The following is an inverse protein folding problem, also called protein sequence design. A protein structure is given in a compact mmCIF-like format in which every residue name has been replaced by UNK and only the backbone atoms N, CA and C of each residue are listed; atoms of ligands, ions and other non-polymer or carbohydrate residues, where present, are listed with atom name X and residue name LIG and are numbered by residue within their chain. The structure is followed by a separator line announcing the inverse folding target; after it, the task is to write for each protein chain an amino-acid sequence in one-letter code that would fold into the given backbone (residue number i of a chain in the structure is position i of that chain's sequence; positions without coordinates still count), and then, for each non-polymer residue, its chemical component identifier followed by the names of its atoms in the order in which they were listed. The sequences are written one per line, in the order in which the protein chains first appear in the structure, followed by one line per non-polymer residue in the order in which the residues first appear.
data_IF_032483483081
#
_entry.id   IF_032483483081
#
_cell.length_a   1.000
_cell.length_b   1.000
_cell.length_c   1.000
_cell.angle_alpha   90.00
_cell.angle_beta   90.00
_cell.angle_gamma   90.00
#
_symmetry.space_group_name_H-M   'P 1'
#
loop_
_entity.id
_entity.type
_entity.pdbx_description
1 polymer ?
#
# COMPACT_ATOMS: atom_id res chain seq x y z
N UNK A 1 -5.26 -3.59 11.85
CA UNK A 1 -5.52 -3.65 12.88
C UNK A 1 -4.67 -3.21 13.86
N UNK A 2 -2.88 -2.94 13.73
CA UNK A 2 -1.90 -2.41 14.41
C UNK A 2 -2.26 -0.51 14.36
N UNK A 3 -2.37 0.31 13.55
CA UNK A 3 -2.10 1.35 13.25
C UNK A 3 -3.59 2.11 14.02
N UNK A 4 -4.75 1.34 13.98
CA UNK A 4 -5.63 1.74 14.65
C UNK A 4 -5.73 1.47 16.20
N UNK A 5 -4.54 0.88 16.62
CA UNK A 5 -4.09 0.98 17.89
C UNK A 5 -4.03 2.01 18.73
N UNK A 6 -3.19 2.95 17.82
CA UNK A 6 -2.86 4.33 17.75
C UNK A 6 -3.71 5.52 17.16
N UNK A 7 -4.82 5.19 17.21
CA UNK A 7 -5.45 6.14 16.15
C UNK A 7 -5.44 6.26 15.01
N UNK A 8 -4.86 5.62 14.09
CA UNK A 8 -3.94 5.93 12.75
C UNK A 8 -4.31 4.46 11.79
N UNK A 9 -3.98 5.12 10.24
CA UNK A 9 -4.23 3.60 9.68
C UNK A 9 -2.96 3.45 9.11
N UNK A 10 -3.22 2.60 8.41
CA UNK A 10 -2.25 2.12 7.38
C UNK A 10 -1.72 3.33 6.08
N UNK A 11 -0.74 3.99 5.88
CA UNK A 11 -0.28 4.80 4.98
C UNK A 11 -1.84 5.04 3.93
N UNK A 12 -2.50 5.60 3.24
CA UNK A 12 -3.01 5.70 2.18
C UNK A 12 -2.89 7.04 1.16
N UNK A 13 -1.84 6.79 0.58
CA UNK A 13 -1.06 7.78 -0.36
C UNK A 13 -2.02 8.20 -1.55
N UNK A 14 -2.15 9.44 -1.51
CA UNK A 14 -3.81 10.33 -2.34
C UNK A 14 -2.89 10.94 -2.93
N UNK A 15 -1.12 11.12 -3.56
CA UNK A 15 -0.79 12.18 -3.97
C UNK A 15 0.98 11.81 -4.96
N UNK A 16 1.28 12.53 -5.45
CA UNK A 16 2.78 12.92 -5.64
C UNK A 16 3.64 12.96 -4.61
N UNK A 17 3.14 13.98 -3.95
CA UNK A 17 4.36 14.48 -3.38
C UNK A 17 4.49 13.91 -1.72
N UNK A 18 3.38 13.46 -1.42
CA UNK A 18 2.99 12.10 -0.26
C UNK A 18 3.66 10.74 -0.65
N UNK A 19 3.54 10.23 -1.42
CA UNK A 19 4.28 9.11 -2.13
C UNK A 19 5.97 9.22 -2.15
N UNK A 20 6.46 10.33 -2.53
CA UNK A 20 7.53 10.68 -2.49
C UNK A 20 8.05 10.58 -1.32
N UNK A 21 7.54 11.25 -0.39
CA UNK A 21 7.65 11.75 0.72
C UNK A 21 8.00 10.12 1.67
N UNK A 22 7.00 9.13 1.33
CA UNK A 22 6.95 7.98 2.03
C UNK A 22 7.96 7.18 1.99
N UNK A 23 8.33 6.96 0.20
CA UNK A 23 9.27 6.24 -0.13
C UNK A 23 10.83 6.65 0.32
N UNK A 24 10.82 7.92 0.42
CA UNK A 24 12.40 8.81 1.01
C UNK A 24 12.71 8.55 1.76
N UNK A 25 11.62 9.04 3.08
CA UNK A 25 11.47 7.96 4.60
C UNK A 25 12.09 6.61 4.57
N UNK A 26 11.58 5.65 3.94
CA UNK A 26 11.55 4.48 4.11
C UNK A 26 12.96 4.23 3.34
N UNK A 27 13.45 4.60 1.75
CA UNK A 27 14.67 4.33 1.64
C UNK A 27 15.71 5.09 2.88
N UNK A 28 15.79 5.70 3.08
CA UNK A 28 16.50 6.80 4.10
C UNK A 28 16.49 6.00 5.65
N UNK A 29 15.74 5.38 5.87
CA UNK A 29 16.33 4.22 7.07
C UNK A 29 15.93 2.75 6.27
N UNK A 30 16.66 2.30 5.49
CA UNK A 30 16.94 1.05 5.10
C UNK A 30 15.69 0.16 5.00
N UNK A 31 14.31 0.97 4.95
CA UNK A 31 13.25 0.28 5.43
C UNK A 31 12.64 -1.08 4.32
N UNK A 32 12.45 -2.12 4.20
CA UNK A 32 12.38 -3.29 3.47
C UNK A 32 10.71 -2.86 3.14
N UNK A 33 10.29 -3.50 2.03
CA UNK A 33 8.95 -3.82 1.29
C UNK A 33 7.58 -3.51 2.78
N UNK A 34 6.58 -2.73 2.61
CA UNK A 34 5.61 -2.34 3.51
C UNK A 34 4.44 -2.46 2.83
N UNK A 35 3.19 -2.76 3.12
CA UNK A 35 1.92 -2.46 3.22
C UNK A 35 1.46 -0.80 3.14
N UNK A 36 0.34 -1.02 1.92
CA UNK A 36 0.43 0.42 2.28
C UNK A 36 -1.44 0.36 2.36
N UNK A 37 -2.44 1.52 3.01
CA UNK A 37 -3.70 1.27 2.95
C UNK A 37 -4.21 1.38 1.72
N UNK A 38 -4.34 0.32 0.83
CA UNK A 38 -4.92 0.01 -0.18
C UNK A 38 -4.93 -1.78 -0.49
N UNK A 39 -6.96 -1.59 -1.15
CA UNK A 39 -6.88 -2.95 -1.62
C UNK A 39 -8.24 -2.82 -2.30
N UNK A 40 -8.22 -4.51 -2.45
CA UNK A 40 -9.51 -4.07 -3.52
C UNK A 40 -10.43 -5.85 -3.22
N UNK A 41 -10.08 -5.93 -2.02
CA UNK A 41 -10.77 -7.34 -1.70
C UNK A 41 -12.33 -7.67 -1.77
N UNK A 42 -13.39 -6.24 -2.14
CA UNK A 42 -14.45 -6.36 -2.44
C UNK A 42 -14.94 -6.19 -3.66
N UNK A 43 -13.99 -5.97 -4.68
CA UNK A 43 -13.85 -6.05 -6.19
C UNK A 43 -12.71 -6.05 -7.05
N UNK A 44 -12.36 -7.34 -7.50
CA UNK A 44 -11.41 -7.33 -8.20
C UNK A 44 -11.02 -5.77 -9.17
N UNK A 45 -9.85 -5.16 -9.21
CA UNK A 45 -9.29 -4.11 -9.78
C UNK A 45 -10.10 -2.98 -9.44
N UNK A 46 -10.61 -3.19 -8.78
CA UNK A 46 -11.43 -1.72 -7.62
C UNK A 46 -10.93 -1.18 -6.22
N UNK A 47 -9.64 -0.96 -6.71
CA UNK A 47 -9.25 -0.52 -5.48
C UNK A 47 -9.51 0.75 -4.57
N UNK A 48 -9.64 0.43 -3.27
CA UNK A 48 -10.44 1.64 -2.33
C UNK A 48 -9.04 1.50 -1.26
N UNK A 49 -9.34 2.71 -0.13
CA UNK A 49 -8.75 3.03 1.03
C UNK A 49 -9.21 2.03 2.05
N UNK A 50 -8.21 0.96 2.82
CA UNK A 50 -8.90 0.35 3.54
C UNK A 50 -9.24 0.85 4.97
N UNK A 51 -8.67 2.36 5.16
CA UNK A 51 -9.31 2.82 6.17
C UNK A 51 -10.83 3.25 5.94
N UNK A 52 -11.45 3.52 4.80
CA UNK A 52 -12.96 4.34 4.70
C UNK A 52 -13.72 3.90 3.72
N UNK A 53 -13.10 3.06 2.47
CA UNK A 53 -13.71 1.79 1.72
C UNK A 53 -13.68 3.23 0.32
N UNK A 54 -13.18 3.92 0.19
CA UNK A 54 -13.39 5.47 -0.54
C UNK A 54 -12.65 5.20 -1.52
N UNK A 55 -13.16 5.00 -3.27
CA UNK A 55 -12.23 4.68 -3.84
C UNK A 55 -10.83 5.69 -3.76
N UNK A 56 -9.37 4.36 -4.36
CA UNK A 56 -8.56 5.37 -4.87
C UNK A 56 -8.21 5.75 -5.87
N UNK A 57 -7.47 6.85 -6.33
CA UNK A 57 -7.41 7.26 -7.72
C UNK A 57 -5.64 7.69 -7.97
N UNK A 58 -4.63 7.16 -6.85
CA UNK A 58 -3.99 7.55 -7.05
C UNK A 58 -2.91 6.10 -7.21
N UNK A 59 -2.30 5.69 -8.02
CA UNK A 59 -1.48 4.41 -8.38
C UNK A 59 -0.26 4.92 -8.58
N UNK A 60 0.62 3.82 -8.24
CA UNK A 60 2.10 3.77 -9.06
C UNK A 60 2.70 2.42 -9.09
N UNK A 61 1.90 1.45 -9.60
CA UNK A 61 2.34 -0.02 -9.81
C UNK A 61 3.32 -0.11 -10.67
N UNK A 62 4.20 -0.95 -10.05
CA UNK A 62 4.98 -1.97 -10.68
C UNK A 62 4.99 -1.99 -12.95
N UNK A 63 5.55 -2.24 -13.21
CA UNK A 63 5.17 -2.79 -14.55
C UNK A 63 4.81 -4.18 -14.33
N UNK A 64 3.24 -4.95 -14.72
CA UNK A 64 3.14 -5.75 -14.96
C UNK A 64 2.01 -6.21 -13.66
N UNK A 65 1.71 -5.11 -12.65
CA UNK A 65 1.19 -4.96 -11.56
C UNK A 65 -0.01 -3.69 -11.64
N UNK A 66 -1.28 -3.94 -11.20
CA UNK A 66 -1.30 -5.29 -10.56
C UNK A 66 -1.90 -6.15 -11.11
N UNK A 67 -1.62 -7.68 -10.77
CA UNK A 67 -1.33 -9.05 -11.81
C UNK A 67 -2.27 -9.78 -10.86
N UNK A 68 -2.86 -9.60 -9.59
CA UNK A 68 -3.58 -10.31 -8.86
C UNK A 68 -3.42 -11.89 -9.38
N UNK A 69 -2.36 -12.25 -8.60
CA UNK A 69 -1.69 -13.44 -8.86
C UNK A 69 -2.46 -14.77 -7.72
N UNK A 70 -3.04 -15.31 -8.32
CA UNK A 70 -4.13 -16.13 -7.15
C UNK A 70 -4.07 -15.38 -6.04
N UNK A 71 -5.46 -14.16 -6.27
CA UNK A 71 -6.26 -13.58 -5.34
C UNK A 71 -5.41 -12.89 -4.58
N UNK A 72 -4.83 -11.46 -4.87
CA UNK A 72 -3.69 -10.55 -4.49
C UNK A 72 -4.60 -9.58 -3.99
N UNK A 73 -5.27 -9.54 -3.03
CA UNK A 73 -6.45 -7.99 -2.41
C UNK A 73 -5.71 -7.11 -1.62
N UNK A 74 -4.16 -7.16 -1.56
CA UNK A 74 -3.56 -5.84 -0.59
C UNK A 74 -2.48 -5.42 -1.30
N UNK A 75 -1.92 -3.86 -1.56
CA UNK A 75 -0.65 -3.40 -2.07
C UNK A 75 0.37 -3.15 -1.25
N UNK A 76 1.51 -3.47 -1.68
CA UNK A 76 2.95 -3.09 -1.16
C UNK A 76 3.63 -1.53 -1.59
N UNK A 77 4.78 -1.46 -0.83
CA UNK A 77 5.32 -0.86 -2.02
C UNK A 77 6.67 -2.04 -2.01
N UNK A 78 7.07 -1.97 -3.08
CA UNK A 78 8.05 -2.47 -2.93
C UNK A 78 9.70 -1.91 -3.13
N UNK A 79 10.39 -2.57 -2.56
CA UNK A 79 11.57 -1.81 -1.88
C UNK A 79 13.10 -1.54 -3.61
N UNK A 80 12.61 -2.87 -4.51
CA UNK A 80 13.82 -2.66 -5.56
C UNK A 80 13.51 -1.61 -6.27
N UNK A 81 11.67 -0.82 -6.76
CA UNK A 81 11.98 -0.30 -7.85
C UNK A 81 10.82 1.08 -7.30
N UNK A 82 11.05 0.67 -6.03
CA UNK A 82 9.68 1.88 -4.85
C UNK A 82 8.32 2.26 -6.14
N UNK A 83 7.85 1.26 -6.42
CA UNK A 83 6.79 0.97 -7.12
C UNK A 83 5.52 0.39 -5.94
N UNK A 84 3.86 0.05 -6.29
CA UNK A 84 3.56 -0.28 -5.56
C UNK A 84 2.85 -1.95 -6.18
N UNK A 85 2.50 -2.83 -6.17
CA UNK A 85 2.56 -4.28 -6.51
C UNK A 85 1.32 -5.20 -5.04
N UNK A 86 0.89 -5.79 -6.05
CA UNK A 86 -0.21 -6.23 -5.29
C UNK A 86 0.37 -7.65 -4.39
N UNK A 87 -0.57 -7.83 -3.38
CA UNK A 87 0.50 -9.23 -2.69
C UNK A 87 -0.99 -9.78 -1.46
N UNK A 88 -0.64 -11.35 -1.08
CA UNK A 88 -1.72 -11.56 -0.30
C UNK A 88 -1.60 -11.03 0.94
N UNK A 89 -3.00 -10.41 1.50
CA UNK A 89 -3.22 -9.87 2.80
C UNK A 89 -2.59 -10.94 3.61
N UNK A 90 -2.54 -12.64 3.88
CA UNK A 90 -1.96 -13.14 4.72
C UNK A 90 -0.25 -13.06 5.40
N UNK A 91 0.39 -12.65 4.30
CA UNK A 91 1.45 -12.41 4.29
C UNK A 91 1.94 -11.89 5.52
N UNK A 92 3.38 -11.57 6.00
CA UNK A 92 4.19 -10.78 7.05
C UNK A 92 5.14 -9.42 6.53
N UNK A 93 4.12 -8.72 6.52
CA UNK A 93 5.17 -7.55 5.76
C UNK A 93 5.29 -6.34 6.68
N UNK A 94 6.36 -5.54 6.74
CA UNK A 94 6.39 -4.61 7.13
C UNK A 94 5.24 -3.10 7.28
N UNK A 95 5.44 -2.37 7.70
CA UNK A 95 4.21 -1.48 7.32
C UNK A 95 4.47 0.22 8.25
N UNK A 96 3.32 1.11 6.99
CA UNK A 96 4.04 2.46 7.61
C UNK A 96 2.33 2.89 8.00
N UNK A 97 2.31 3.49 9.36
CA UNK A 97 0.86 4.03 9.41
C UNK A 97 0.84 5.91 9.50
N UNK A 98 -0.18 5.94 8.97
CA UNK A 98 -0.49 7.72 9.15
C UNK A 98 -1.53 8.11 10.00
N UNK A 99 -1.74 9.57 10.32
CA UNK A 99 -2.72 9.77 10.96
C UNK A 99 -3.12 11.59 10.51
#
# INVERSE_FOLDING_TARGET
YFCKRFGGALVEIDGHNEYHTVVSLARARNFPDFYIGLTDIFSEGTWVKASSYKFQTYFRWSPGEPNNNRDQDCAQVYRVNSKMDDVWCSENRNFVCEK
#
